data_IF_998177615160
#
_entry.id   IF_998177615160
#
_cell.length_a   1.000
_cell.length_b   1.000
_cell.length_c   1.000
_cell.angle_alpha   90.00
_cell.angle_beta   90.00
_cell.angle_gamma   90.00
#
_symmetry.space_group_name_H-M   'P 1'
#
loop_
_entity.id
_entity.type
_entity.pdbx_description
1 polymer ?
#
# COMPACT_ATOMS: atom_id res chain seq x y z
N UNK A 1 -14.94 -20.97 10.61
CA UNK A 1 -13.69 -20.55 8.76
C UNK A 1 -14.87 -22.05 8.01
N UNK A 2 -14.76 -21.60 6.71
CA UNK A 2 -15.79 -22.38 5.63
C UNK A 2 -16.96 -22.62 5.78
N UNK A 3 -17.63 -21.70 6.56
CA UNK A 3 -19.24 -20.81 6.51
C UNK A 3 -19.47 -20.37 5.25
N UNK A 4 -20.73 -20.50 4.85
CA UNK A 4 -21.21 -20.16 4.07
C UNK A 4 -22.08 -18.47 4.10
N UNK A 5 -21.58 -17.33 3.69
CA UNK A 5 -22.48 -16.49 4.14
C UNK A 5 -23.84 -16.64 2.78
N UNK A 6 -25.38 -15.67 3.41
CA UNK A 6 -26.24 -15.55 3.08
C UNK A 6 -26.36 -15.30 1.64
N UNK A 7 -27.32 -15.71 0.78
CA UNK A 7 -27.22 -14.98 -0.93
C UNK A 7 -27.55 -13.30 -0.73
N UNK A 8 -27.11 -12.79 -2.32
CA UNK A 8 -26.99 -11.39 -2.24
C UNK A 8 -28.54 -10.49 -2.05
N UNK A 9 -29.25 -11.98 -2.38
CA UNK A 9 -31.04 -11.36 -2.13
C UNK A 9 -31.35 -11.77 -1.20
N UNK A 10 -30.86 -12.68 0.01
CA UNK A 10 -30.96 -12.55 1.75
C UNK A 10 -30.35 -11.41 2.54
N UNK A 11 -29.03 -11.14 2.20
CA UNK A 11 -28.18 -9.86 2.50
C UNK A 11 -29.12 -9.04 2.50
N UNK A 12 -29.22 -8.48 1.16
CA UNK A 12 -30.19 -7.21 0.62
C UNK A 12 -31.58 -7.34 1.24
N UNK A 13 -32.39 -8.24 1.48
CA UNK A 13 -33.29 -7.72 2.31
C UNK A 13 -33.11 -8.15 3.70
N UNK A 14 -31.96 -8.58 4.52
CA UNK A 14 -32.00 -8.34 6.07
C UNK A 14 -31.25 -7.24 6.54
N UNK A 15 -30.65 -6.19 5.16
CA UNK A 15 -29.95 -4.97 5.04
C UNK A 15 -30.66 -4.12 4.96
N UNK A 16 -31.94 -4.32 4.21
CA UNK A 16 -32.45 -2.95 3.37
C UNK A 16 -32.42 -2.45 2.44
N UNK A 17 -31.32 -3.08 2.19
CA UNK A 17 -30.17 -2.31 0.58
C UNK A 17 -30.75 -2.70 -0.39
N UNK A 18 -30.20 -2.84 -2.17
CA UNK A 18 -30.04 -3.20 -3.31
C UNK A 18 -29.10 -3.75 -3.29
N UNK A 19 -29.53 -5.21 -4.05
CA UNK A 19 -28.44 -6.17 -4.17
C UNK A 19 -27.59 -5.68 -5.16
N UNK A 20 -27.02 -4.34 -5.85
CA UNK A 20 -26.58 -3.81 -6.63
C UNK A 20 -25.15 -3.55 -5.41
N UNK A 21 -25.79 -2.83 -4.64
CA UNK A 21 -25.34 -2.48 -2.75
C UNK A 21 -24.38 -3.57 -2.47
N UNK A 22 -25.15 -4.75 -2.23
CA UNK A 22 -24.74 -6.11 -1.10
C UNK A 22 -23.31 -6.63 -2.53
N UNK A 23 -23.90 -6.29 -3.64
CA UNK A 23 -22.67 -7.28 -4.33
C UNK A 23 -21.52 -6.34 -4.45
N UNK A 24 -21.57 -5.08 -4.39
CA UNK A 24 -20.23 -3.95 -4.23
C UNK A 24 -19.52 -4.33 -2.91
N UNK A 25 -20.44 -4.19 -1.90
CA UNK A 25 -20.10 -4.54 -0.18
C UNK A 25 -19.19 -5.69 -0.39
N UNK A 26 -19.53 -7.22 -1.28
CA UNK A 26 -19.33 -8.50 -1.39
C UNK A 26 -17.94 -8.54 -2.06
N UNK A 27 -17.74 -7.46 -2.84
CA UNK A 27 -16.49 -7.19 -3.81
C UNK A 27 -15.45 -6.53 -2.71
N UNK A 28 -15.87 -6.20 -2.03
CA UNK A 28 -14.99 -5.18 -1.03
C UNK A 28 -14.41 -5.89 0.24
N UNK A 29 -15.44 -6.55 0.34
CA UNK A 29 -15.14 -8.20 1.52
C UNK A 29 -14.00 -9.03 0.60
N UNK A 30 -14.51 -9.41 -0.07
CA UNK A 30 -13.76 -10.48 -0.99
C UNK A 30 -12.23 -9.60 -1.38
N UNK A 31 -12.01 -8.56 -1.91
CA UNK A 31 -11.11 -8.09 -1.95
C UNK A 31 -10.03 -7.88 -0.43
N UNK A 32 -10.35 -7.73 0.36
CA UNK A 32 -9.81 -8.03 2.29
C UNK A 32 -9.39 -9.80 2.48
N UNK A 33 -9.50 -10.32 1.27
CA UNK A 33 -9.43 -12.40 1.19
C UNK A 33 -10.19 -12.53 2.22
N UNK A 34 -11.27 -12.27 3.01
CA UNK A 34 -12.31 -12.36 4.04
C UNK A 34 -13.05 -13.74 3.09
N UNK A 35 -13.73 -13.84 2.14
CA UNK A 35 -14.29 -14.34 1.63
C UNK A 35 -14.22 -14.53 -0.08
N UNK A 36 -14.65 -16.09 -0.35
CA UNK A 36 -14.36 -16.49 -1.97
C UNK A 36 -15.53 -16.37 -2.61
N UNK A 37 -15.73 -15.78 -3.88
CA UNK A 37 -17.57 -16.21 -4.48
C UNK A 37 -17.18 -17.08 -5.89
N UNK A 38 -17.54 -18.20 -5.50
CA UNK A 38 -17.92 -18.74 -6.84
C UNK A 38 -19.32 -18.93 -7.46
N UNK A 39 -19.34 -18.99 -8.90
CA UNK A 39 -20.19 -18.66 -9.29
C UNK A 39 -21.07 -20.20 -9.46
N UNK A 40 -22.27 -20.72 -8.67
CA UNK A 40 -22.91 -22.45 -8.22
C UNK A 40 -22.92 -22.34 -7.15
N UNK A 41 -20.86 -22.23 -6.13
CA UNK A 41 -20.73 -22.42 -5.17
C UNK A 41 -21.63 -21.51 -3.58
N UNK A 42 -21.70 -20.13 -4.11
CA UNK A 42 -22.03 -19.28 -2.80
C UNK A 42 -20.68 -18.50 -2.76
N UNK A 43 -21.42 -17.85 -1.81
CA UNK A 43 -19.85 -16.85 -0.75
C UNK A 43 -19.31 -17.61 0.16
N UNK A 44 -18.13 -18.09 0.24
CA UNK A 44 -17.38 -19.08 1.42
C UNK A 44 -16.57 -17.94 2.03
N UNK A 45 -16.47 -18.19 3.57
CA UNK A 45 -15.98 -17.38 4.33
C UNK A 45 -14.48 -18.02 4.59
N UNK A 46 -13.82 -17.02 3.88
CA UNK A 46 -12.35 -17.68 4.44
C UNK A 46 -11.48 -17.32 5.52
N UNK A 47 -11.42 -16.33 6.25
CA UNK A 47 -10.88 -15.21 7.29
C UNK A 47 -12.16 -15.00 8.26
N UNK A 48 -12.07 -14.81 9.69
CA UNK A 48 -12.71 -13.67 10.20
C UNK A 48 -12.19 -12.61 10.69
N UNK A 49 -10.89 -12.45 10.39
CA UNK A 49 -10.37 -10.99 10.30
C UNK A 49 -9.25 -10.74 8.76
N UNK A 50 -9.54 -9.53 8.09
CA UNK A 50 -8.46 -9.45 7.11
C UNK A 50 -7.14 -9.98 7.16
N UNK A 51 -6.64 -10.31 6.26
CA UNK A 51 -5.34 -10.95 6.65
C UNK A 51 -4.25 -9.59 6.33
N UNK A 52 -3.50 -9.70 7.61
CA UNK A 52 -2.54 -9.01 7.76
C UNK A 52 -1.49 -8.77 6.54
N UNK A 53 -1.47 -9.93 5.84
CA UNK A 53 -0.91 -10.29 4.70
C UNK A 53 -1.24 -9.40 3.50
N UNK A 54 -0.23 -8.27 3.45
CA UNK A 54 -0.53 -7.09 2.14
C UNK A 54 -0.85 -7.65 0.73
N UNK A 55 -2.29 -7.86 0.61
CA UNK A 55 -2.23 -8.02 -0.70
C UNK A 55 -2.40 -6.76 -1.63
N UNK A 56 -1.39 -7.03 -2.56
CA UNK A 56 -1.74 -6.00 -3.50
C UNK A 56 -2.51 -6.42 -4.87
N UNK A 57 -3.65 -6.25 -5.52
CA UNK A 57 -4.14 -6.34 -5.93
C UNK A 57 -4.05 -5.11 -7.24
N UNK A 58 -4.24 -5.31 -8.50
CA UNK A 58 -3.95 -4.31 -9.65
C UNK A 58 -5.66 -3.89 -9.93
N UNK A 59 -6.31 -3.37 -8.82
CA UNK A 59 -7.14 -2.38 -8.85
C UNK A 59 -6.27 -0.47 -9.10
N UNK A 60 -6.97 0.53 -9.15
CA UNK A 60 -6.72 1.52 -8.96
C UNK A 60 -5.83 1.85 -8.07
N UNK A 61 -5.04 3.06 -7.97
CA UNK A 61 -4.20 4.03 -7.06
C UNK A 61 -4.84 3.52 -5.67
N UNK A 62 -6.22 4.02 -5.71
CA UNK A 62 -7.26 4.04 -4.23
C UNK A 62 -6.98 2.63 -3.33
N UNK A 63 -6.86 1.95 -4.02
CA UNK A 63 -6.35 0.03 -3.70
C UNK A 63 -5.15 -0.06 -2.84
N UNK A 64 -4.13 0.72 -2.99
CA UNK A 64 -3.08 0.70 -2.45
C UNK A 64 -2.98 0.63 -0.85
N UNK A 65 -4.11 1.35 -0.68
CA UNK A 65 -4.00 1.62 0.85
C UNK A 65 -3.86 0.71 1.76
N UNK A 66 -2.33 0.51 2.13
CA UNK A 66 -1.68 -0.20 2.98
C UNK A 66 -2.96 -0.12 4.54
N UNK A 67 -3.00 -0.89 4.64
CA UNK A 67 -3.90 -1.49 6.17
C UNK A 67 -4.65 -0.15 6.71
N UNK A 68 -5.62 -0.21 6.71
CA UNK A 68 -6.60 0.40 7.59
C UNK A 68 -6.62 0.23 8.94
N UNK A 69 -5.69 -1.04 9.54
CA UNK A 69 -5.30 -1.19 10.65
C UNK A 69 -3.78 -0.95 11.07
N UNK A 70 -3.52 -0.37 10.19
CA UNK A 70 -2.00 0.19 10.66
C UNK A 70 -1.67 1.44 10.89
N UNK A 71 -1.07 2.18 12.04
CA UNK A 71 -0.69 3.52 12.43
C UNK A 71 0.27 3.89 12.09
N UNK A 72 0.88 5.03 11.46
CA UNK A 72 2.09 5.36 10.78
C UNK A 72 2.65 6.09 12.31
N UNK A 73 3.81 6.19 12.83
CA UNK A 73 4.83 6.28 13.42
C UNK A 73 6.34 6.97 12.48
N UNK A 74 6.46 8.81 12.90
CA UNK A 74 7.46 9.42 12.34
C UNK A 74 8.12 9.26 13.15
N UNK A 75 9.49 8.79 12.71
CA UNK A 75 10.43 9.14 13.92
C UNK A 75 11.31 10.28 13.73
N UNK A 76 11.32 10.58 12.22
CA UNK A 76 12.43 11.74 11.96
C UNK A 76 11.90 12.34 10.33
N UNK A 77 11.84 13.63 10.53
CA UNK A 77 11.78 14.69 9.03
C UNK A 77 12.99 15.64 8.88
N UNK A 78 13.98 15.52 7.60
CA UNK A 78 15.22 16.07 7.60
C UNK A 78 15.06 16.60 6.31
N UNK A 79 15.94 17.56 5.80
CA UNK A 79 16.08 18.11 4.10
C UNK A 79 17.18 17.28 4.26
N UNK A 80 17.00 16.74 2.69
CA UNK A 80 18.52 15.87 2.40
C UNK A 80 18.73 16.66 1.11
N UNK A 81 19.74 16.47 0.19
CA UNK A 81 20.40 16.93 -0.99
C UNK A 81 20.94 15.60 -1.48
N UNK A 82 20.34 14.80 -2.49
CA UNK A 82 20.93 14.12 -3.50
C UNK A 82 22.11 13.84 -3.67
N UNK A 83 23.28 12.76 -3.03
CA UNK A 83 24.54 12.52 -3.51
C UNK A 83 24.02 12.11 -4.93
N UNK A 84 25.26 10.85 -5.35
CA UNK A 84 24.87 10.31 -6.68
C UNK A 84 24.01 9.53 -5.41
N UNK A 85 24.59 8.69 -5.13
CA UNK A 85 23.82 7.09 -4.39
C UNK A 85 22.57 7.57 -3.95
N UNK A 86 21.86 8.38 -3.46
CA UNK A 86 20.93 8.79 -3.49
C UNK A 86 19.81 8.98 -4.30
N UNK A 87 20.57 9.81 -5.65
CA UNK A 87 20.07 9.86 -6.97
C UNK A 87 19.46 8.78 -7.62
N UNK A 88 20.64 7.84 -7.67
CA UNK A 88 20.72 6.81 -8.30
C UNK A 88 19.09 5.90 -7.93
N UNK A 89 19.22 5.93 -6.63
CA UNK A 89 18.32 4.84 -5.70
C UNK A 89 16.72 5.92 -6.00
N UNK A 90 16.87 7.03 -5.99
CA UNK A 90 15.32 7.51 -5.91
C UNK A 90 15.07 7.82 -7.44
N UNK A 91 16.24 7.62 -8.58
CA UNK A 91 15.97 8.08 -9.53
C UNK A 91 15.65 8.97 -10.18
N UNK A 92 16.71 10.12 -9.53
CA UNK A 92 16.49 11.53 -9.35
C UNK A 92 18.02 12.09 -9.59
N UNK A 93 18.08 13.53 -10.04
CA UNK A 93 19.46 14.40 -9.98
C UNK A 93 19.95 14.07 -9.05
N UNK A 94 21.22 14.45 -9.04
CA UNK A 94 22.33 15.01 -7.81
C UNK A 94 21.81 16.09 -8.14
N UNK A 95 21.85 16.29 -6.38
CA UNK A 95 22.20 17.78 -5.51
C UNK A 95 20.57 18.33 -6.11
N UNK A 96 19.10 17.76 -5.69
CA UNK A 96 18.02 17.41 -6.29
C UNK A 96 17.61 17.70 -4.24
N UNK A 97 17.10 18.38 -3.82
CA UNK A 97 16.22 18.48 -2.52
C UNK A 97 15.48 17.73 -2.42
N UNK A 98 15.35 17.02 -1.26
CA UNK A 98 14.02 16.35 -0.96
C UNK A 98 13.76 16.41 0.66
N UNK A 99 12.55 16.58 1.06
CA UNK A 99 11.88 16.59 2.62
C UNK A 99 12.13 14.79 2.50
N UNK A 100 12.96 14.04 3.35
CA UNK A 100 13.18 12.59 3.95
C UNK A 100 12.13 12.40 5.55
N UNK A 101 11.31 11.86 5.48
CA UNK A 101 10.62 11.30 6.37
C UNK A 101 11.08 9.60 6.90
N UNK A 102 11.52 9.33 7.93
CA UNK A 102 12.11 8.33 8.40
C UNK A 102 10.50 8.05 9.33
N UNK A 103 10.06 7.20 9.07
CA UNK A 103 8.92 6.10 9.78
C UNK A 103 8.42 4.91 9.72
N UNK A 104 8.05 4.18 10.31
CA UNK A 104 7.45 2.88 10.52
C UNK A 104 6.15 2.63 10.40
N UNK A 105 5.36 1.13 10.40
CA UNK A 105 3.80 1.30 10.54
C UNK A 105 3.51 0.02 11.75
N UNK A 106 3.17 0.60 12.76
CA UNK A 106 2.75 -0.32 13.64
C UNK A 106 0.56 -0.83 13.21
N UNK A 107 1.09 -2.74 13.19
CA UNK A 107 -0.49 -2.74 14.21
C UNK A 107 -0.87 -2.56 14.81
N UNK A 108 -2.27 -1.71 14.92
CA UNK A 108 -3.13 -1.04 16.05
C UNK A 108 -3.49 -2.29 16.81
N UNK A 109 -3.46 -3.72 16.53
CA UNK A 109 -4.17 -4.49 17.53
C UNK A 109 -2.81 -4.77 18.40
N UNK A 110 -2.08 -5.13 17.58
CA UNK A 110 -0.65 -5.57 18.32
C UNK A 110 0.26 -4.95 18.89
N UNK A 111 0.45 -3.66 18.42
CA UNK A 111 1.50 -2.92 18.41
C UNK A 111 2.39 -3.25 17.53
N UNK A 112 2.65 -4.35 16.82
CA UNK A 112 4.34 -4.91 16.15
C UNK A 112 4.09 -3.97 15.23
N UNK A 113 5.30 -3.71 14.82
CA UNK A 113 6.22 -3.58 13.65
C UNK A 113 5.63 -4.16 12.58
N UNK A 114 5.10 -3.26 11.01
CA UNK A 114 4.47 -4.70 10.16
C UNK A 114 5.81 -3.88 8.52
N UNK A 115 5.85 -2.52 9.10
CA UNK A 115 6.95 -2.02 7.52
C UNK A 115 7.57 -0.84 8.55
N UNK A 116 9.03 -1.05 7.85
CA UNK A 116 10.11 -0.17 8.03
C UNK A 116 9.75 0.82 6.85
N UNK A 117 10.32 2.27 6.83
CA UNK A 117 9.97 3.02 5.62
C UNK A 117 10.85 3.74 5.44
N UNK A 118 11.65 4.74 4.16
CA UNK A 118 11.36 6.05 4.43
C UNK A 118 10.64 6.55 2.94
N UNK A 119 10.16 7.66 3.37
CA UNK A 119 9.92 8.42 2.48
C UNK A 119 10.29 10.11 1.80
N UNK A 120 10.51 9.90 0.47
CA UNK A 120 11.05 10.93 0.29
C UNK A 120 9.97 12.17 -0.62
N UNK A 121 10.09 13.28 -0.32
CA UNK A 121 8.82 14.21 -0.88
C UNK A 121 9.74 15.22 -1.97
N UNK A 122 9.32 15.31 -2.71
CA UNK A 122 10.07 17.00 -3.76
C UNK A 122 9.94 18.16 -2.76
N UNK A 123 11.01 18.72 -2.28
CA UNK A 123 10.92 19.88 -1.48
C UNK A 123 10.29 20.91 -1.90
N UNK A 124 9.86 21.08 -2.95
CA UNK A 124 8.49 22.22 -3.18
C UNK A 124 7.73 22.19 -2.26
N UNK A 125 7.00 20.74 -1.76
CA UNK A 125 5.85 20.21 -1.31
C UNK A 125 6.55 20.50 0.21
N UNK A 126 7.22 21.05 0.94
CA UNK A 126 7.61 20.58 2.20
C UNK A 126 7.00 21.58 2.65
N UNK A 127 5.64 22.37 3.04
CA UNK A 127 5.16 23.10 3.57
C UNK A 127 3.98 22.33 4.36
N UNK A 128 4.01 20.84 3.85
CA UNK A 128 3.02 20.02 4.67
C UNK A 128 3.55 19.14 5.95
N UNK A 129 4.98 19.35 6.24
CA UNK A 129 5.63 18.88 6.86
C UNK A 129 5.27 18.35 8.22
N UNK A 130 4.20 19.91 8.80
CA UNK A 130 3.61 19.78 9.91
C UNK A 130 2.65 18.80 10.22
N UNK A 131 1.86 18.48 9.28
CA UNK A 131 0.46 17.87 8.91
C UNK A 131 1.35 16.47 8.89
N UNK A 132 2.19 15.87 8.67
CA UNK A 132 2.43 14.31 8.06
C UNK A 132 2.27 13.51 9.43
N UNK A 133 2.72 13.77 10.35
CA UNK A 133 2.49 13.30 11.89
C UNK A 133 1.38 12.79 12.39
N UNK A 134 0.37 13.63 12.00
CA UNK A 134 -0.85 13.57 12.48
C UNK A 134 -1.94 12.91 11.33
N UNK A 135 -1.60 12.69 9.74
CA UNK A 135 -2.08 12.31 8.80
C UNK A 135 -1.59 10.65 8.46
N UNK A 136 -2.66 9.95 8.69
CA UNK A 136 -2.90 8.68 8.48
C UNK A 136 -2.87 7.89 7.02
N UNK A 137 -3.18 9.07 6.37
CA UNK A 137 -3.32 8.64 4.19
C UNK A 137 -1.75 8.56 4.00
N UNK A 138 -2.49 8.30 2.64
CA UNK A 138 -0.74 8.37 1.95
C UNK A 138 -0.48 10.23 1.84
N UNK A 139 1.03 10.05 1.87
CA UNK A 139 1.38 11.68 1.68
C UNK A 139 1.12 12.23 0.30
N UNK A 140 1.14 11.71 -0.57
CA UNK A 140 0.65 11.64 -2.11
C UNK A 140 -0.28 12.28 -2.09
N UNK A 141 -1.43 11.36 -1.00
CA UNK A 141 -2.97 12.46 -0.77
C UNK A 141 -2.84 13.63 -0.86
N UNK A 142 -2.10 14.01 0.72
CA UNK A 142 -2.12 15.47 1.31
C UNK A 142 -1.11 16.21 0.36
N UNK A 143 -0.35 15.82 -0.65
CA UNK A 143 0.21 16.58 -1.63
C UNK A 143 -1.13 17.14 -2.59
N UNK A 144 -1.80 16.27 -3.12
CA UNK A 144 -2.56 16.58 -3.57
C UNK A 144 -3.73 17.15 -3.33
N UNK A 145 -4.14 17.23 -2.15
CA UNK A 145 -5.11 17.78 -1.60
C UNK A 145 -4.66 19.56 -1.03
N UNK A 146 -3.33 19.77 -0.78
CA UNK A 146 -2.62 20.97 -0.34
C UNK A 146 -2.46 21.67 -1.97
N UNK A 147 -1.92 20.92 -2.70
CA UNK A 147 -1.13 21.76 -4.09
C UNK A 147 -2.22 21.35 -5.46
N UNK A 148 -3.16 20.58 -5.04
CA UNK A 148 -3.32 20.24 -6.48
C UNK A 148 -2.83 19.47 -7.39
N UNK A 149 -1.69 18.85 -7.26
CA UNK A 149 -0.70 17.90 -7.90
C UNK A 149 -1.58 16.74 -7.69
N UNK A 150 -1.99 16.32 -8.70
CA UNK A 150 -2.52 14.79 -8.55
C UNK A 150 -1.22 13.97 -9.41
N UNK A 151 -1.58 12.73 -8.47
CA UNK A 151 -0.81 11.31 -8.86
C UNK A 151 -1.17 10.89 -9.94
N UNK A 152 -0.56 10.61 -11.14
CA UNK A 152 -1.48 10.12 -12.29
C UNK A 152 -0.53 8.52 -12.82
N UNK A 153 0.53 7.89 -11.77
CA UNK A 153 1.34 6.95 -12.13
C UNK A 153 1.95 6.55 -10.62
N UNK A 154 1.83 5.35 -10.58
CA UNK A 154 2.67 4.63 -9.41
C UNK A 154 3.42 4.05 -10.15
N UNK A 155 5.03 3.93 -10.55
CA UNK A 155 6.32 3.00 -10.79
C UNK A 155 6.33 2.20 -9.69
N UNK A 156 6.33 0.63 -9.15
CA UNK A 156 7.03 0.24 -8.13
C UNK A 156 7.82 -1.19 -8.54
N UNK A 157 9.16 -0.83 -7.61
CA UNK A 157 10.11 -2.02 -7.74
C UNK A 157 10.08 -2.89 -6.47
N UNK A 158 10.55 -4.30 -6.77
CA UNK A 158 9.93 -4.95 -5.74
C UNK A 158 11.59 -6.00 -5.61
N UNK A 159 12.40 -5.92 -4.30
CA UNK A 159 13.33 -6.52 -4.88
C UNK A 159 13.57 -7.42 -3.37
N UNK A 160 14.27 -8.62 -3.41
CA UNK A 160 14.78 -9.41 -2.12
C UNK A 160 16.15 -8.40 -1.40
N UNK A 161 15.63 -8.70 -0.20
CA UNK A 161 17.03 -8.05 0.63
C UNK A 161 17.32 -8.62 2.02
N UNK A 162 18.32 -8.73 2.09
CA UNK A 162 19.14 -8.86 3.85
C UNK A 162 18.70 -7.47 4.54
N UNK A 163 17.91 -7.69 5.89
CA UNK A 163 17.40 -6.49 6.42
C UNK A 163 18.85 -6.10 7.48
N UNK A 164 18.90 -4.74 7.22
CA UNK A 164 20.35 -4.10 7.93
C UNK A 164 20.17 -4.23 9.51
N UNK A 165 21.20 -4.53 10.10
CA UNK A 165 21.17 -5.05 11.70
C UNK A 165 20.52 -3.58 12.38
N UNK A 166 20.02 -2.67 12.00
CA UNK A 166 19.67 -1.20 12.41
C UNK A 166 18.24 -1.54 12.01
N UNK A 167 18.07 -2.09 10.64
CA UNK A 167 16.47 -1.86 10.86
C UNK A 167 15.90 -3.68 11.73
N UNK A 168 17.04 -4.96 11.66
CA UNK A 168 16.36 -5.70 12.40
C UNK A 168 16.43 -5.80 13.64
N UNK A 169 17.10 -4.81 14.50
CA UNK A 169 17.05 -4.31 15.93
C UNK A 169 15.77 -3.35 16.43
N UNK A 170 15.28 -2.68 15.56
CA UNK A 170 14.03 -1.59 15.80
C UNK A 170 13.22 -2.81 15.41
N UNK A 171 12.78 -3.41 14.50
CA UNK A 171 11.76 -4.79 13.98
C UNK A 171 11.37 -5.79 14.87
N UNK A 172 12.64 -6.01 16.35
CA UNK A 172 12.82 -6.88 16.78
C UNK A 172 13.10 -8.61 15.56
N UNK A 173 13.84 -8.25 14.91
CA UNK A 173 14.42 -9.49 14.40
C UNK A 173 15.71 -9.96 14.22
N UNK A 174 15.84 -11.36 14.10
CA UNK A 174 16.70 -12.30 13.83
C UNK A 174 18.06 -11.37 13.17
N UNK A 175 19.58 -11.16 13.35
CA UNK A 175 20.00 -11.04 12.30
C UNK A 175 20.32 -11.64 11.20
N UNK A 176 20.38 -10.56 9.96
CA UNK A 176 20.26 -11.37 8.31
C UNK A 176 19.18 -11.89 8.38
N UNK A 177 18.25 -11.77 8.66
CA UNK A 177 16.65 -11.90 8.31
C UNK A 177 16.49 -11.14 7.29
N UNK A 178 15.82 -11.96 5.68
CA UNK A 178 15.52 -11.76 4.31
C UNK A 178 13.76 -10.81 4.96
N UNK A 179 13.83 -9.86 3.20
CA UNK A 179 12.79 -8.96 3.32
C UNK A 179 12.43 -8.75 2.01
N UNK A 180 11.50 -7.98 1.63
CA UNK A 180 11.50 -7.61 0.41
C UNK A 180 11.47 -5.81 0.63
N UNK A 181 12.22 -4.92 -0.44
CA UNK A 181 12.44 -4.19 -0.34
C UNK A 181 11.25 -3.08 -1.62
N UNK A 182 10.43 -2.77 -1.23
CA UNK A 182 9.16 -1.60 -2.11
C UNK A 182 9.57 -0.44 -2.27
N UNK A 183 10.28 -0.19 -3.31
CA UNK A 183 10.35 1.67 -4.02
C UNK A 183 9.14 1.51 -5.04
N UNK A 184 8.55 2.65 -3.89
CA UNK A 184 7.46 3.04 -5.19
C UNK A 184 7.98 4.91 -5.88
N UNK A 185 7.33 5.12 -6.75
CA UNK A 185 7.59 6.44 -7.22
C UNK A 185 6.02 7.36 -7.39
N UNK A 186 5.48 7.87 -6.99
CA UNK A 186 4.44 8.42 -7.24
C UNK A 186 4.57 9.80 -8.40
N UNK A 187 4.03 9.60 -9.64
CA UNK A 187 4.58 10.68 -10.53
C UNK A 187 2.85 11.09 -10.80
N UNK A 188 3.56 13.24 -11.41
CA UNK A 188 2.36 13.83 -11.62
C UNK A 188 2.26 13.81 -13.64
N UNK A 189 1.32 14.00 -13.58
CA UNK A 189 1.09 14.61 -15.36
C UNK A 189 2.32 14.60 -16.00
N UNK A 190 3.63 15.43 -15.05
CA UNK A 190 4.43 15.79 -16.07
C UNK A 190 5.78 14.80 -16.01
N UNK A 191 5.49 13.61 -15.64
CA UNK A 191 6.35 12.22 -15.52
C UNK A 191 7.45 12.45 -14.34
N UNK A 192 7.09 13.66 -13.10
CA UNK A 192 8.12 14.14 -12.45
C UNK A 192 7.63 13.25 -10.75
N UNK A 193 8.55 13.01 -10.56
CA UNK A 193 8.23 12.15 -8.92
C UNK A 193 8.33 13.16 -8.10
N UNK A 194 6.69 13.10 -7.82
CA UNK A 194 6.10 14.10 -6.60
C UNK A 194 6.26 13.53 -4.54
N UNK A 195 6.88 12.12 -5.05
CA UNK A 195 6.94 11.24 -3.94
C UNK A 195 7.71 9.95 -4.26
N UNK A 196 8.50 9.59 -3.60
CA UNK A 196 9.18 8.48 -3.58
C UNK A 196 9.44 7.61 -2.44
N UNK A 197 8.93 6.34 -2.21
CA UNK A 197 8.80 5.67 -0.77
C UNK A 197 9.65 4.35 -0.92
N UNK A 198 10.42 4.09 0.05
CA UNK A 198 11.19 2.64 0.38
C UNK A 198 11.04 1.90 1.55
N UNK A 199 10.06 1.35 1.39
CA UNK A 199 9.92 0.66 2.82
C UNK A 199 10.07 -1.42 2.36
N UNK A 200 10.61 -1.25 3.24
CA UNK A 200 10.89 -2.76 3.95
C UNK A 200 9.85 -3.59 4.71
N UNK A 201 9.70 -4.61 4.04
CA UNK A 201 8.58 -5.67 4.50
C UNK A 201 9.29 -7.13 4.61
N UNK A 202 9.38 -7.23 6.33
CA UNK A 202 10.22 -8.78 7.17
C UNK A 202 9.29 -10.23 6.09
N UNK A 203 10.02 -10.74 5.74
CA UNK A 203 9.33 -12.43 4.95
C UNK A 203 8.83 -13.10 5.68
N UNK A 204 8.65 -13.01 6.96
CA UNK A 204 7.58 -13.77 8.50
C UNK A 204 6.42 -13.18 8.42
N UNK A 205 6.32 -11.76 8.13
CA UNK A 205 5.31 -10.91 8.08
C UNK A 205 4.46 -10.08 7.06
N UNK A 206 5.22 -10.76 5.67
CA UNK A 206 4.49 -10.17 4.56
C UNK A 206 4.76 -10.90 3.37
N UNK A 207 3.45 -10.69 2.52
CA UNK A 207 2.90 -11.43 1.67
C UNK A 207 2.88 -11.05 -0.03
N UNK A 208 4.04 -10.79 -0.91
CA UNK A 208 3.25 -10.00 -1.53
C UNK A 208 2.58 -11.46 -2.85
N UNK A 209 0.46 -10.52 -3.38
CA UNK A 209 0.12 -11.37 -4.24
C UNK A 209 -0.34 -10.02 -5.14
N UNK A 210 -0.54 -10.87 -6.46
CA UNK A 210 -0.84 -9.86 -7.68
C UNK A 210 -1.67 -10.96 -8.84
N UNK A 211 -2.35 -10.47 -9.04
CA UNK A 211 -3.55 -11.33 -9.87
C UNK A 211 -3.29 -10.28 -11.15
N UNK A 212 -2.71 -11.08 -12.34
CA UNK A 212 -3.59 -11.05 -13.58
C UNK A 212 -4.48 -11.82 -14.29
N UNK A 213 -5.38 -10.68 -14.71
CA UNK A 213 -6.38 -11.00 -15.76
C UNK A 213 -5.70 -10.97 -17.54
N UNK A 214 -6.33 -11.73 -18.22
CA UNK A 214 -6.07 -11.73 -19.42
C UNK A 214 -7.31 -11.41 -19.95
N UNK A 215 -7.34 -10.01 -20.28
CA UNK A 215 -8.51 -9.77 -21.71
C UNK A 215 -8.58 -10.91 -22.93
N UNK A 216 -9.33 -11.33 -23.25
CA UNK A 216 -9.62 -12.21 -24.58
C UNK A 216 -9.85 -10.64 -25.36
N UNK A 217 -9.61 -10.51 -26.29
CA UNK A 217 -9.84 -9.37 -27.95
C UNK A 217 -11.31 -10.90 -28.31
N UNK A 218 -12.38 -10.36 -28.21
CA UNK A 218 -12.90 -11.17 -29.09
C UNK A 218 -12.70 -10.75 -30.65
N UNK A 219 -11.99 -11.34 -31.61
CA UNK A 219 -12.14 -11.69 -32.48
C UNK A 219 -13.38 -10.97 -33.14
N UNK A 220 -13.70 -9.51 -34.03
CA UNK A 220 -14.31 -9.22 -34.75
C UNK A 220 -14.27 -10.37 -35.70
N UNK A 221 -15.32 -11.21 -36.01
CA UNK A 221 -15.48 -12.18 -37.41
C UNK A 221 -15.76 -10.98 -38.31
N UNK A 222 -15.12 -11.06 -39.49
CA UNK A 222 -15.65 -10.25 -40.74
C UNK A 222 -16.32 -10.73 -41.56
#
# INVERSE_FOLDING_TARGET
>A
MGEYLPSEKQLAHEFGVSRPTVRRALEDVEALGLISRRRGDGTKVLANKPFTDYRYTTRPVDDLLYGRGAERIVTGIDEVVCDTALAERLESAPGKRWLHIAQHRNDLETGQMLVWGDVYIDHQFSSITSQISEYNGFICDLIEEEYGIAVREIQQVIRPVIISSTVCSAMALPEGSLGLEMTRRYLNNQKRAVEVSINIFPDERSVYSITLSRTQERAKDR
#
